data_IF_398271338224
#
_entry.id   IF_398271338224
#
_cell.length_a   1.000
_cell.length_b   1.000
_cell.length_c   1.000
_cell.angle_alpha   90.00
_cell.angle_beta   90.00
_cell.angle_gamma   90.00
#
_symmetry.space_group_name_H-M   'P 1'
#
loop_
_entity.id
_entity.type
_entity.pdbx_description
1 polymer ?
#
# COMPACT_ATOMS: atom_id res chain seq x y z
N UNK A 1 -15.20 -3.71 -12.18
CA UNK A 1 -13.09 -3.46 -12.38
C UNK A 1 -12.72 -4.25 -11.28
N UNK A 2 -11.70 -5.32 -11.64
CA UNK A 2 -11.06 -6.66 -11.22
C UNK A 2 -9.95 -5.16 -10.40
N UNK A 3 -9.82 -5.23 -9.09
CA UNK A 3 -8.51 -4.99 -8.17
C UNK A 3 -7.94 -6.43 -8.57
N UNK A 4 -6.82 -6.63 -8.78
CA UNK A 4 -6.22 -8.06 -9.26
C UNK A 4 -4.99 -7.99 -7.96
N UNK A 5 -4.38 -7.32 -7.26
CA UNK A 5 -3.89 -7.24 -6.01
C UNK A 5 -3.44 -6.33 -5.36
N UNK A 6 -3.39 -6.25 -3.84
CA UNK A 6 -3.27 -4.84 -3.07
C UNK A 6 -1.83 -5.75 -2.53
N UNK A 7 -0.23 -4.91 -2.83
CA UNK A 7 1.05 -5.34 -2.39
C UNK A 7 1.59 -4.45 -1.61
N UNK A 8 2.34 -5.00 -0.67
CA UNK A 8 3.94 -3.93 0.00
C UNK A 8 4.64 -4.44 -0.79
N UNK A 9 5.42 -2.76 -1.56
CA UNK A 9 6.75 -2.99 -1.50
C UNK A 9 7.92 -1.77 -0.84
N UNK A 10 8.76 -2.62 -0.49
CA UNK A 10 10.14 -1.52 0.09
C UNK A 10 11.08 -1.14 -1.12
N UNK A 11 11.06 0.42 -0.27
CA UNK A 11 12.78 1.06 -1.28
C UNK A 11 13.86 1.02 0.12
N UNK A 12 14.93 0.68 -0.28
CA UNK A 12 15.92 0.79 0.69
C UNK A 12 16.73 2.36 -0.04
N UNK A 13 17.36 3.18 0.62
CA UNK A 13 17.72 4.10 0.66
C UNK A 13 19.07 3.81 0.00
N UNK A 14 19.53 4.82 -0.20
CA UNK A 14 21.08 5.07 -1.36
C UNK A 14 21.81 5.06 -0.39
N UNK A 15 23.03 4.45 -0.52
CA UNK A 15 24.15 4.80 0.35
C UNK A 15 25.60 5.95 -0.03
N UNK A 16 25.55 6.76 0.28
CA UNK A 16 26.69 7.92 -0.22
C UNK A 16 26.03 9.20 0.54
N UNK A 17 26.95 10.44 0.11
CA UNK A 17 26.27 11.57 0.15
C UNK A 17 25.15 12.18 0.32
N UNK A 18 24.44 11.75 -1.09
CA UNK A 18 23.35 12.30 -1.06
C UNK A 18 22.34 10.69 -0.85
N UNK A 19 21.71 10.68 0.64
CA UNK A 19 20.78 9.73 0.94
C UNK A 19 19.73 10.06 1.13
N UNK A 20 18.52 9.44 1.33
CA UNK A 20 17.01 9.57 1.65
C UNK A 20 16.88 10.04 3.42
N UNK A 21 16.08 11.26 3.75
CA UNK A 21 15.88 11.40 5.21
C UNK A 21 14.72 12.18 4.80
N UNK A 22 14.21 13.10 6.18
CA UNK A 22 13.03 13.90 6.48
C UNK A 22 12.47 14.39 4.95
N UNK A 23 13.05 14.92 3.91
CA UNK A 23 12.95 16.03 2.77
C UNK A 23 13.04 14.92 1.63
N UNK A 24 13.96 14.81 1.31
CA UNK A 24 14.89 13.58 -0.18
C UNK A 24 14.36 12.18 -0.16
N UNK A 25 13.11 11.72 -0.80
CA UNK A 25 13.31 10.66 -0.98
C UNK A 25 14.18 10.24 -2.11
N UNK A 26 15.45 9.18 -2.14
CA UNK A 26 16.26 8.87 -2.81
C UNK A 26 16.22 7.38 -3.00
N UNK A 27 15.92 6.64 -3.58
CA UNK A 27 15.83 5.07 -3.46
C UNK A 27 16.92 4.64 -4.01
N UNK A 28 18.23 3.63 -3.54
CA UNK A 28 19.22 2.94 -3.99
C UNK A 28 18.15 2.18 -5.64
N UNK A 29 17.26 2.06 -5.38
CA UNK A 29 16.72 1.01 -7.16
C UNK A 29 15.17 1.10 -6.89
N UNK A 30 14.88 0.52 -7.90
CA UNK A 30 13.52 0.30 -7.98
C UNK A 30 12.91 -0.63 -6.70
N UNK A 31 11.55 -0.56 -6.25
CA UNK A 31 10.84 -1.17 -5.16
C UNK A 31 11.01 -2.71 -5.72
N UNK A 32 11.13 -3.18 -4.18
CA UNK A 32 11.31 -4.87 -4.19
C UNK A 32 9.83 -5.62 -3.16
N UNK A 33 9.28 -6.36 -3.20
CA UNK A 33 8.45 -7.40 -2.52
C UNK A 33 8.95 -6.49 -1.03
N UNK A 34 7.68 -6.19 -0.29
CA UNK A 34 8.79 -5.94 1.44
C UNK A 34 8.74 -7.07 1.98
N UNK A 35 7.73 -8.12 2.17
CA UNK A 35 7.57 -9.19 2.33
C UNK A 35 8.29 -10.71 1.76
N UNK A 36 9.02 -10.32 0.70
CA UNK A 36 9.37 -11.84 -0.19
C UNK A 36 10.51 -12.71 0.67
N UNK A 37 11.09 -11.97 1.61
CA UNK A 37 11.91 -13.18 2.86
C UNK A 37 10.84 -14.08 4.01
N UNK A 38 9.43 -13.27 4.12
CA UNK A 38 8.61 -13.59 5.05
C UNK A 38 8.18 -15.46 4.83
N UNK A 39 7.75 -16.18 5.25
CA UNK A 39 7.02 -17.72 5.32
C UNK A 39 5.68 -16.65 5.39
N UNK A 40 4.65 -17.72 4.63
CA UNK A 40 3.78 -17.48 4.50
C UNK A 40 2.75 -16.53 5.19
N UNK A 41 1.77 -15.45 5.40
CA UNK A 41 1.38 -14.70 6.27
C UNK A 41 0.27 -15.48 7.02
N UNK A 42 0.26 -15.43 8.34
CA UNK A 42 -1.17 -15.59 8.73
C UNK A 42 -2.12 -14.77 8.11
N UNK A 43 -3.25 -15.61 7.75
CA UNK A 43 -4.56 -14.82 7.21
C UNK A 43 -5.87 -15.07 8.36
N UNK A 44 -6.38 -14.30 8.70
CA UNK A 44 -7.43 -14.41 9.44
C UNK A 44 -8.88 -13.86 8.43
N UNK A 45 -9.75 -15.00 8.50
CA UNK A 45 -11.01 -14.25 7.48
C UNK A 45 -12.11 -14.64 8.33
N UNK A 46 -12.88 -13.59 8.52
CA UNK A 46 -13.72 -13.14 9.41
C UNK A 46 -15.11 -12.91 8.37
N UNK A 47 -16.17 -13.77 8.60
CA UNK A 47 -17.49 -13.41 7.92
C UNK A 47 -18.71 -13.21 9.00
N UNK A 48 -19.08 -12.49 8.85
CA UNK A 48 -20.29 -11.89 9.80
C UNK A 48 -21.55 -11.20 8.95
N UNK A 49 -22.69 -11.34 9.82
CA UNK A 49 -23.87 -10.06 9.41
C UNK A 49 -23.54 -9.13 8.71
N UNK A 50 -22.67 -8.41 9.74
CA UNK A 50 -22.82 -6.96 9.96
C UNK A 50 -21.28 -6.58 8.48
N UNK A 51 -20.43 -7.14 8.87
CA UNK A 51 -19.16 -7.27 7.47
C UNK A 51 -18.31 -8.12 7.44
N UNK A 52 -17.87 -8.17 6.19
CA UNK A 52 -16.83 -9.16 5.92
C UNK A 52 -15.26 -8.77 6.10
N UNK A 53 -14.47 -9.40 6.91
CA UNK A 53 -13.06 -8.79 6.89
C UNK A 53 -12.05 -9.97 6.25
N UNK A 54 -11.02 -9.76 5.85
CA UNK A 54 -10.27 -10.50 5.40
C UNK A 54 -8.66 -9.36 6.22
N UNK A 55 -7.56 -10.40 7.42
CA UNK A 55 -6.41 -9.42 7.53
C UNK A 55 -5.50 -10.43 7.18
N UNK A 56 -4.45 -9.66 7.13
CA UNK A 56 -2.95 -10.66 6.65
C UNK A 56 -2.28 -9.95 7.43
N UNK A 57 -1.80 -10.87 8.35
CA UNK A 57 -0.64 -10.41 9.34
C UNK A 57 1.13 -10.98 8.92
N UNK A 58 1.70 -9.95 8.01
CA UNK A 58 3.42 -9.86 8.02
C UNK A 58 3.99 -9.35 9.45
N UNK A 59 5.24 -9.07 8.98
CA UNK A 59 5.78 -8.78 10.27
C UNK A 59 6.08 -7.16 10.52
N UNK A 60 5.50 -6.69 9.63
CA UNK A 60 5.82 -5.02 10.32
C UNK A 60 4.60 -4.45 9.70
N UNK A 61 3.60 -5.34 9.33
CA UNK A 61 2.45 -4.69 8.65
C UNK A 61 1.43 -6.03 8.96
N UNK A 62 -0.16 -5.42 9.57
CA UNK A 62 -1.66 -5.82 9.52
C UNK A 62 -2.34 -5.34 8.73
N UNK A 63 -2.13 -6.22 7.53
CA UNK A 63 -3.12 -5.33 6.63
C UNK A 63 -4.63 -6.02 6.77
N UNK A 64 -5.57 -5.21 6.76
CA UNK A 64 -7.18 -5.54 6.79
C UNK A 64 -7.56 -4.72 6.19
N UNK A 65 -8.57 -5.69 5.12
CA UNK A 65 -9.75 -5.36 3.90
C UNK A 65 -10.69 -5.62 4.52
N UNK A 66 -11.93 -4.38 4.30
CA UNK A 66 -13.26 -4.49 5.11
C UNK A 66 -14.23 -4.38 4.43
N UNK A 67 -15.28 -4.98 4.45
CA UNK A 67 -16.65 -4.75 3.73
C UNK A 67 -17.65 -4.91 4.45
N UNK A 68 -18.30 -3.29 4.52
CA UNK A 68 -19.42 -3.53 5.42
C UNK A 68 -20.74 -3.58 5.11
N UNK A 69 -21.96 -4.51 5.51
CA UNK A 69 -22.76 -5.54 4.37
C UNK A 69 -23.95 -3.96 5.26
N UNK A 70 -23.65 -2.82 4.94
CA UNK A 70 -24.64 -1.61 5.32
C UNK A 70 -25.65 -1.42 3.95
N UNK A 71 -26.78 -0.60 3.58
CA UNK A 71 -27.58 -0.56 2.01
C UNK A 71 -26.74 0.77 1.94
N UNK A 72 -26.08 1.54 2.13
CA UNK A 72 -25.37 2.80 1.88
C UNK A 72 -23.74 2.52 1.48
N UNK A 73 -23.38 1.42 1.89
CA UNK A 73 -21.56 1.25 2.13
C UNK A 73 -21.11 0.62 0.39
N UNK A 74 -20.63 0.82 -0.58
CA UNK A 74 -20.21 0.19 -1.67
C UNK A 74 -18.48 0.56 -2.00
N UNK A 75 -18.02 0.92 -0.95
CA UNK A 75 -16.33 1.23 -0.52
C UNK A 75 -15.69 -0.13 -0.15
N UNK A 76 -14.63 -0.73 -0.45
CA UNK A 76 -13.63 -1.76 0.25
C UNK A 76 -13.15 -0.90 1.40
N UNK A 77 -12.96 -1.07 2.57
CA UNK A 77 -12.31 -0.17 3.94
C UNK A 77 -11.11 -0.84 3.99
N UNK A 78 -9.73 -0.34 3.42
CA UNK A 78 -8.39 -0.74 3.75
C UNK A 78 -8.02 0.13 4.81
N UNK A 79 -7.65 -1.08 6.12
CA UNK A 79 -6.70 -0.28 7.19
C UNK A 79 -5.50 -0.68 7.71
N UNK A 80 -3.92 -0.52 7.49
CA UNK A 80 -2.94 -0.89 7.55
C UNK A 80 -2.38 -0.62 9.04
N UNK A 81 -2.23 -1.11 9.69
CA UNK A 81 -1.49 -1.03 11.19
C UNK A 81 0.17 -1.34 10.95
N UNK A 82 1.19 -0.32 10.89
CA UNK A 82 2.37 -0.36 10.22
C UNK A 82 3.13 -0.05 11.43
N UNK A 83 4.33 -1.14 11.28
CA UNK A 83 5.18 -0.92 12.67
C UNK A 83 7.13 -1.07 12.04
N UNK A 84 7.64 0.11 11.28
CA UNK A 84 8.58 0.14 11.23
C UNK A 84 9.60 0.49 11.96
N UNK A 85 9.42 -0.03 13.76
CA UNK A 85 10.48 0.58 14.45
C UNK A 85 11.68 -0.58 14.88
N UNK A 86 11.57 -1.54 13.65
CA UNK A 86 12.91 -2.54 13.71
C UNK A 86 13.52 -2.25 12.12
N UNK A 87 13.10 -1.73 11.70
CA UNK A 87 13.39 -1.60 9.89
C UNK A 87 15.08 -0.07 10.07
N UNK A 88 15.52 -0.34 9.41
CA UNK A 88 16.82 0.62 9.11
C UNK A 88 16.85 1.15 7.36
N UNK A 89 16.86 2.32 7.18
CA UNK A 89 16.89 2.82 5.75
C UNK A 89 15.69 2.11 4.31
N UNK A 90 14.48 2.02 5.26
CA UNK A 90 13.56 1.35 4.92
C UNK A 90 11.93 1.97 4.45
N UNK A 91 11.77 2.19 3.50
CA UNK A 91 10.65 3.09 3.15
C UNK A 91 9.48 1.77 2.35
N UNK A 92 8.44 2.09 3.02
CA UNK A 92 7.14 1.29 2.66
C UNK A 92 6.31 1.76 2.20
N UNK A 93 5.95 0.86 0.75
CA UNK A 93 4.68 1.42 -0.12
C UNK A 93 3.50 0.44 -0.52
N UNK A 94 2.49 1.14 -0.44
CA UNK A 94 1.16 0.35 -0.67
C UNK A 94 0.58 0.40 -1.74
N UNK A 95 1.12 -0.74 -3.03
CA UNK A 95 0.60 -1.04 -4.52
C UNK A 95 -0.63 -1.59 -4.83
N UNK A 96 -1.20 -0.85 -5.72
CA UNK A 96 -2.86 -1.18 -6.25
C UNK A 96 -2.57 -1.86 -7.65
N UNK A 97 -2.79 -2.96 -8.25
CA UNK A 97 -2.35 -3.31 -9.75
C UNK A 97 -3.83 -3.62 -10.13
N UNK A 98 -4.00 -2.93 -11.29
CA UNK A 98 -5.28 -3.24 -12.06
C UNK A 98 -4.87 -3.77 -13.72
N UNK A 99 -5.97 -3.50 -14.25
CA UNK A 99 -5.66 -4.10 -15.69
C UNK A 99 -6.48 -2.51 -16.58
N UNK A 100 -6.73 -1.71 -15.33
CA UNK A 100 -7.01 -0.26 -16.29
C UNK A 100 -5.95 0.50 -16.77
N UNK A 101 -6.03 0.53 -18.31
CA UNK A 101 -5.34 1.54 -19.35
C UNK A 101 -5.38 2.98 -18.98
N UNK A 102 -4.68 3.23 -17.97
CA UNK A 102 -4.86 4.79 -17.63
C UNK A 102 -3.50 5.33 -19.13
N UNK A 103 -2.98 5.03 -19.45
CA UNK A 103 -1.85 5.66 -20.57
C UNK A 103 -1.10 7.01 -19.90
N UNK A 104 -0.42 6.23 -18.81
CA UNK A 104 0.50 7.43 -18.11
C UNK A 104 -0.05 8.40 -17.49
N UNK A 105 -1.64 8.19 -16.96
CA UNK A 105 -2.06 9.56 -16.43
C UNK A 105 -2.59 9.00 -15.25
N UNK A 106 -2.66 10.10 -14.25
CA UNK A 106 -3.47 9.64 -12.96
C UNK A 106 -3.73 10.88 -12.63
N UNK A 107 -4.54 10.77 -10.98
CA UNK A 107 -4.60 12.25 -10.25
C UNK A 107 -4.57 12.01 -9.00
N UNK A 108 -4.07 13.51 -8.74
CA UNK A 108 -4.22 13.46 -6.98
C UNK A 108 -4.73 14.55 -6.81
N UNK A 109 -4.83 14.99 -5.40
CA UNK A 109 -5.69 16.26 -4.90
C UNK A 109 -4.83 17.23 -4.78
N UNK A 110 -5.09 18.40 -4.71
CA UNK A 110 -4.37 19.62 -4.04
C UNK A 110 -5.27 20.14 -2.86
N UNK A 111 -4.43 19.16 -1.49
CA UNK A 111 -4.73 19.72 -0.03
C UNK A 111 -6.41 19.35 0.16
N UNK A 112 -6.85 18.09 -0.69
CA UNK A 112 -7.95 17.75 -0.60
C UNK A 112 -9.03 18.66 -0.80
N UNK A 113 -8.98 19.64 -1.68
CA UNK A 113 -10.08 20.42 -2.53
C UNK A 113 -9.68 20.24 -4.11
N UNK A 114 -8.97 20.01 -5.02
CA UNK A 114 -9.10 19.82 -6.55
C UNK A 114 -8.62 18.72 -6.67
N UNK A 115 -8.83 18.07 -7.68
CA UNK A 115 -8.60 16.71 -8.15
C UNK A 115 -7.47 17.11 -9.47
N UNK A 116 -5.90 17.06 -9.58
CA UNK A 116 -5.03 17.83 -10.42
C UNK A 116 -4.68 16.32 -11.32
N UNK A 117 -4.31 16.82 -12.42
CA UNK A 117 -4.02 15.58 -13.45
C UNK A 117 -2.56 15.67 -13.67
N UNK A 118 -1.73 13.79 -13.87
CA UNK A 118 -0.71 13.88 -13.55
C UNK A 118 -0.53 13.51 -14.57
N UNK A 119 1.26 13.06 -14.85
CA UNK A 119 1.48 11.99 -16.12
C UNK A 119 2.30 11.94 -15.65
N UNK A 120 3.13 10.36 -15.87
CA UNK A 120 4.40 9.82 -15.50
C UNK A 120 4.92 10.08 -16.93
N UNK A 121 6.30 10.04 -16.65
CA UNK A 121 7.36 10.52 -17.82
C UNK A 121 8.67 9.23 -17.72
#
# INVERSE_FOLDING_TARGET
MVIKLTIFFRYDAAHGPDMSGAYLFMPSGEAIDAHVSEQQPTIYVINGHVLSQVIIQFSNVKHSVIIRHTKDCNDVEIQNLVDIRKEMNYELSMRVTTEVKNNNIFYTDLNGFQMTRRKYY
#
